data_IF_776330958288
#
_entry.id   IF_776330958288
#
_cell.length_a   1.000
_cell.length_b   1.000
_cell.length_c   1.000
_cell.angle_alpha   90.00
_cell.angle_beta   90.00
_cell.angle_gamma   90.00
#
_symmetry.space_group_name_H-M   'P 1'
#
loop_
_entity.id
_entity.type
_entity.pdbx_description
1 polymer ?
#
# COMPACT_ATOMS: atom_id res chain seq x y z
N UNK A 1 -3.80 14.40 -12.29
CA UNK A 1 -3.11 13.19 -11.08
C UNK A 1 -2.00 13.92 -11.57
N UNK A 2 -0.90 13.97 -10.58
CA UNK A 2 0.62 14.70 -10.71
C UNK A 2 1.19 13.27 -11.24
N UNK A 3 1.13 12.43 -11.54
CA UNK A 3 1.49 11.15 -12.41
C UNK A 3 0.39 10.27 -12.84
N UNK A 4 0.60 10.02 -14.23
CA UNK A 4 -0.50 9.99 -15.56
C UNK A 4 0.05 7.95 -15.74
N UNK A 5 0.03 7.73 -13.95
CA UNK A 5 0.41 5.72 -14.43
C UNK A 5 -0.48 5.10 -13.69
N UNK A 6 -0.65 3.85 -13.93
CA UNK A 6 -1.81 2.98 -13.26
C UNK A 6 -0.73 2.02 -12.29
N UNK A 7 -0.94 1.58 -11.32
CA UNK A 7 -0.36 0.65 -10.59
C UNK A 7 -1.00 -0.58 -10.41
N UNK A 8 -0.70 -1.94 -11.13
CA UNK A 8 -1.27 -3.50 -11.00
C UNK A 8 -0.38 -4.43 -10.19
N UNK A 9 -1.37 -4.93 -9.21
CA UNK A 9 -0.67 -6.07 -8.43
C UNK A 9 -0.36 -7.22 -9.49
N UNK A 10 0.66 -8.36 -9.47
CA UNK A 10 0.92 -8.96 -10.11
C UNK A 10 1.30 -10.45 -8.99
N UNK A 11 0.14 -10.80 -9.06
CA UNK A 11 0.21 -12.59 -7.67
C UNK A 11 0.88 -13.36 -8.42
N UNK A 12 1.57 -13.57 -9.88
CA UNK A 12 2.00 -15.02 -10.32
C UNK A 12 3.01 -14.94 -8.96
N UNK A 13 2.65 -16.10 -8.44
CA UNK A 13 3.75 -17.19 -7.65
C UNK A 13 4.75 -17.93 -8.80
N UNK A 14 6.07 -16.68 -9.65
CA UNK A 14 7.44 -16.75 -9.77
C UNK A 14 8.51 -15.78 -9.91
N UNK A 15 9.27 -15.97 -10.31
CA UNK A 15 10.40 -15.30 -10.37
C UNK A 15 10.13 -13.42 -10.75
N UNK A 16 9.24 -14.11 -11.78
CA UNK A 16 8.75 -12.75 -12.50
C UNK A 16 7.59 -11.61 -11.90
N UNK A 17 6.56 -12.26 -11.15
CA UNK A 17 5.51 -11.86 -10.53
C UNK A 17 5.55 -11.23 -8.84
N UNK A 18 5.33 -11.60 -8.39
CA UNK A 18 4.76 -11.17 -6.96
C UNK A 18 5.58 -9.53 -7.04
N UNK A 19 4.85 -8.71 -6.93
CA UNK A 19 5.50 -7.64 -7.21
C UNK A 19 4.57 -6.43 -8.21
N UNK A 20 4.50 -5.41 -7.98
CA UNK A 20 3.82 -3.96 -8.49
C UNK A 20 4.70 -3.88 -9.91
N UNK A 21 3.48 -3.95 -10.89
CA UNK A 21 3.57 -3.36 -12.35
C UNK A 21 3.37 -1.86 -12.49
N UNK A 22 3.93 -1.05 -13.05
CA UNK A 22 3.60 0.34 -13.40
C UNK A 22 3.05 0.80 -14.72
N UNK A 23 2.27 0.77 -15.25
CA UNK A 23 1.80 0.95 -16.88
C UNK A 23 1.28 2.83 -17.22
N UNK A 24 1.13 3.02 -18.34
CA UNK A 24 1.16 4.56 -18.48
C UNK A 24 -0.31 4.31 -18.90
N UNK A 25 -1.02 5.39 -18.43
CA UNK A 25 -2.88 5.57 -18.52
C UNK A 25 -3.25 4.93 -20.01
N UNK A 26 -2.32 5.13 -20.72
CA UNK A 26 -2.95 4.24 -22.43
C UNK A 26 -2.57 3.06 -22.19
N UNK A 27 -1.73 2.02 -20.87
CA UNK A 27 -2.16 0.49 -20.84
C UNK A 27 -0.66 0.13 -20.84
N UNK A 28 0.25 0.96 -21.49
CA UNK A 28 1.50 0.50 -22.13
C UNK A 28 2.14 0.71 -20.53
N UNK A 29 3.33 -0.91 -20.57
CA UNK A 29 4.21 -1.13 -19.71
C UNK A 29 5.20 0.05 -19.44
N UNK A 30 5.77 0.35 -18.25
CA UNK A 30 6.90 1.54 -18.33
C UNK A 30 8.15 0.63 -18.25
N UNK A 31 8.12 -0.64 -17.50
CA UNK A 31 9.75 -1.29 -17.15
C UNK A 31 10.00 -1.47 -15.57
N UNK A 32 9.09 -0.61 -15.44
CA UNK A 32 8.98 -0.67 -13.32
C UNK A 32 8.11 -1.60 -12.66
N UNK A 33 9.39 -2.19 -12.01
CA UNK A 33 8.47 -3.25 -11.29
C UNK A 33 8.63 -2.98 -10.23
N UNK A 34 8.07 -3.12 -9.15
CA UNK A 34 7.82 -2.64 -7.75
C UNK A 34 8.27 -3.70 -6.90
N UNK A 35 8.46 -3.78 -6.01
CA UNK A 35 8.77 -4.57 -4.54
C UNK A 35 9.30 -5.85 -4.62
N UNK A 36 9.54 -6.05 -5.99
CA UNK A 36 10.54 -7.96 -6.39
C UNK A 36 11.16 -7.97 -5.07
N UNK A 37 10.91 -9.35 -4.56
CA UNK A 37 11.77 -9.63 -3.75
C UNK A 37 11.34 -9.26 -2.10
N UNK A 38 10.50 -7.71 -2.11
CA UNK A 38 9.96 -7.43 -0.51
C UNK A 38 8.91 -7.94 -0.31
N UNK A 39 8.18 -8.52 -1.41
CA UNK A 39 7.10 -9.19 -1.11
C UNK A 39 6.67 -11.00 -0.78
N UNK A 40 6.51 -11.33 0.20
CA UNK A 40 6.57 -12.61 1.31
C UNK A 40 5.59 -13.32 0.45
N UNK A 41 4.21 -12.94 -0.13
CA UNK A 41 3.10 -13.13 -0.26
C UNK A 41 2.80 -12.39 -1.88
N UNK A 42 1.40 -12.43 -1.84
CA UNK A 42 0.63 -11.85 -3.10
C UNK A 42 0.32 -10.58 -3.03
N UNK A 43 0.76 -9.40 -3.64
CA UNK A 43 0.77 -8.18 -3.94
C UNK A 43 -0.85 -8.13 -4.42
N UNK A 44 -1.88 -7.35 -2.99
CA UNK A 44 -2.78 -7.22 -3.63
C UNK A 44 -3.66 -5.74 -3.72
N UNK A 45 -4.24 -5.29 -2.24
CA UNK A 45 -4.78 -3.80 -2.37
C UNK A 45 -3.96 -2.76 -2.85
N UNK A 46 -4.06 -2.04 -3.46
CA UNK A 46 -3.38 -0.72 -3.27
C UNK A 46 -3.70 0.61 -3.04
N UNK A 47 -3.53 1.50 -2.50
CA UNK A 47 -3.61 2.64 -1.98
C UNK A 47 -2.57 3.82 -2.13
N UNK A 48 -3.00 4.90 -2.36
CA UNK A 48 -1.96 6.40 -2.38
C UNK A 48 -2.23 6.80 -1.15
N UNK A 49 -1.41 7.40 -0.47
CA UNK A 49 -1.15 8.15 0.73
C UNK A 49 -0.36 9.41 0.41
N UNK A 50 -1.45 10.44 -0.12
CA UNK A 50 -0.66 11.54 -0.72
C UNK A 50 -0.54 12.95 0.35
N UNK A 51 0.67 13.17 0.70
CA UNK A 51 1.31 14.29 1.28
C UNK A 51 1.41 15.67 1.08
N UNK A 52 1.41 15.96 -0.38
CA UNK A 52 1.39 17.31 -1.33
C UNK A 52 1.12 16.49 -2.57
N UNK A 53 1.60 17.38 -3.44
CA UNK A 53 1.31 17.72 -5.19
C UNK A 53 1.50 15.98 -5.26
N UNK A 54 3.16 16.13 -5.56
CA UNK A 54 3.80 15.17 -5.97
C UNK A 54 4.05 14.03 -4.81
N UNK A 55 4.42 14.27 -3.82
CA UNK A 55 4.84 13.80 -2.64
C UNK A 55 3.83 12.80 -1.98
N UNK A 56 4.41 11.77 -1.16
CA UNK A 56 3.43 11.03 -0.59
C UNK A 56 3.79 9.25 -0.35
N UNK A 57 3.16 8.06 -0.16
CA UNK A 57 3.42 6.96 -0.48
C UNK A 57 2.32 6.46 -0.84
N UNK A 58 3.15 5.24 -1.66
CA UNK A 58 2.18 4.21 -1.89
C UNK A 58 2.31 3.13 -1.45
N UNK A 59 1.14 2.70 -1.05
CA UNK A 59 0.89 1.21 0.07
C UNK A 59 0.23 0.34 -0.92
N UNK A 60 0.46 -0.61 -0.52
CA UNK A 60 0.31 -2.13 -1.13
C UNK A 60 0.47 -3.29 0.03
N UNK A 61 -1.22 -3.69 -0.02
CA UNK A 61 -0.94 -5.52 0.55
C UNK A 61 -0.21 -6.43 0.00
N UNK A 62 0.79 -6.92 1.09
CA UNK A 62 1.83 -8.19 1.06
C UNK A 62 0.38 -9.46 1.28
N UNK A 63 -0.43 -9.96 0.80
CA UNK A 63 -1.68 -10.75 1.22
C UNK A 63 -0.85 -11.95 1.88
N UNK A 64 -1.12 -12.35 3.12
CA UNK A 64 -0.77 -13.55 4.33
C UNK A 64 -1.95 -14.30 4.73
N UNK A 65 -2.26 -15.31 5.04
CA UNK A 65 -3.24 -16.36 5.12
C UNK A 65 -3.20 -15.79 6.85
N UNK A 66 -1.97 -16.16 7.58
CA UNK A 66 -2.18 -15.52 8.99
C UNK A 66 -2.14 -14.53 9.12
N UNK A 67 -1.35 -13.60 8.48
CA UNK A 67 -1.13 -11.90 8.83
C UNK A 67 -0.82 -11.62 7.69
N UNK A 68 -1.38 -10.19 7.31
CA UNK A 68 -1.28 -9.28 6.36
C UNK A 68 0.39 -8.49 6.92
N UNK A 69 1.21 -7.73 5.62
CA UNK A 69 2.13 -6.71 5.56
C UNK A 69 1.24 -5.79 4.82
N UNK A 70 1.06 -4.28 5.20
CA UNK A 70 1.28 -3.28 4.61
C UNK A 70 2.48 -2.36 4.00
N UNK A 71 3.32 -2.83 2.85
CA UNK A 71 4.60 -2.05 2.76
C UNK A 71 4.37 -0.82 2.16
N UNK A 72 4.95 0.31 2.29
CA UNK A 72 5.21 1.64 1.67
C UNK A 72 6.59 1.62 1.21
N UNK A 73 6.07 2.36 0.17
CA UNK A 73 6.97 2.87 -0.95
C UNK A 73 6.38 4.45 -0.99
N UNK A 74 8.21 5.06 -1.39
CA UNK A 74 8.29 6.35 -1.48
C UNK A 74 7.22 6.58 -2.75
N UNK A 75 6.41 7.65 -3.39
CA UNK A 75 5.80 8.19 -4.64
C UNK A 75 6.36 8.24 -5.99
N UNK A 76 7.94 8.73 -5.01
CA UNK A 76 8.39 9.45 -6.48
C UNK A 76 10.03 8.29 -7.06
N UNK A 77 10.61 8.12 -5.96
CA UNK A 77 11.37 7.41 -6.38
C UNK A 77 10.85 5.72 -6.55
N UNK A 78 10.28 5.84 -5.97
CA UNK A 78 9.42 3.94 -5.41
C UNK A 78 10.27 3.07 -4.97
N UNK A 79 11.31 3.82 -3.82
CA UNK A 79 11.91 3.05 -3.07
C UNK A 79 11.29 2.94 -1.68
N UNK A 80 11.39 1.34 -1.23
CA UNK A 80 10.50 0.53 -0.09
C UNK A 80 10.94 1.54 1.18
N UNK A 81 10.20 1.91 1.55
CA UNK A 81 10.10 2.75 3.25
C UNK A 81 9.61 1.86 4.11
N UNK A 82 9.33 0.78 4.23
CA UNK A 82 8.99 0.17 5.33
C UNK A 82 7.74 -0.86 5.16
N UNK A 83 7.21 -1.43 6.03
CA UNK A 83 5.86 -2.06 6.15
C UNK A 83 5.25 -1.75 7.66
N UNK A 84 4.08 -1.98 7.74
CA UNK A 84 3.06 -2.67 9.04
C UNK A 84 2.53 -4.06 9.29
N UNK A 85 2.41 -4.23 10.27
CA UNK A 85 1.77 -5.64 10.43
C UNK A 85 0.07 -5.02 11.21
N UNK A 86 -0.80 -5.66 11.06
CA UNK A 86 -1.78 -5.77 12.29
C UNK A 86 -1.60 -7.17 13.16
N UNK A 87 -2.52 -7.56 14.00
CA UNK A 87 -2.21 -8.13 15.09
C UNK A 87 -2.98 -9.11 15.00
N UNK A 88 -4.66 -9.13 13.77
CA UNK A 88 -5.37 -9.52 13.63
C UNK A 88 -5.90 -9.67 12.31
N UNK A 89 -5.36 -8.68 11.32
CA UNK A 89 -5.71 -8.65 10.08
C UNK A 89 -4.83 -9.55 9.00
N UNK A 90 -5.99 -10.33 8.41
CA UNK A 90 -5.03 -11.30 7.46
C UNK A 90 -6.20 -11.24 5.91
N UNK A 91 -5.73 -12.35 5.44
CA UNK A 91 -6.44 -12.04 4.05
C UNK A 91 -6.90 -11.29 3.60
N UNK A 92 -6.27 -10.14 3.27
CA UNK A 92 -6.57 -8.72 2.94
C UNK A 92 -7.04 -8.46 1.18
N UNK A 93 -7.94 -8.43 0.64
CA UNK A 93 -7.89 -8.36 -0.81
C UNK A 93 -7.53 -7.16 -1.20
N UNK A 94 -8.19 -6.03 -0.16
CA UNK A 94 -8.66 -4.82 -0.14
C UNK A 94 -8.32 -3.78 0.27
N UNK A 95 -7.86 -2.60 0.16
CA UNK A 95 -7.46 -1.43 0.71
C UNK A 95 -8.28 -0.11 0.91
N UNK A 96 -8.52 0.79 1.60
CA UNK A 96 -9.10 1.92 1.10
C UNK A 96 -8.39 2.85 2.39
N UNK A 97 -7.97 3.89 1.93
CA UNK A 97 -7.10 5.39 2.87
C UNK A 97 -8.41 6.66 2.40
N UNK A 98 -8.14 6.79 3.88
CA UNK A 98 -9.01 8.30 4.22
C UNK A 98 -8.27 9.13 4.81
N UNK A 99 -7.86 10.15 4.18
CA UNK A 99 -6.97 11.18 5.35
C UNK A 99 -7.56 11.87 5.80
N UNK A 100 -9.11 11.71 5.83
CA UNK A 100 -10.13 12.73 6.50
C UNK A 100 -9.58 13.12 7.88
N UNK A 101 -9.54 13.75 8.20
CA UNK A 101 -9.59 13.87 10.29
C UNK A 101 -10.63 13.66 10.65
N UNK A 102 -10.61 12.79 11.70
CA UNK A 102 -11.88 12.26 12.92
C UNK A 102 -11.72 12.30 14.20
N UNK A 103 -12.62 12.58 15.33
CA UNK A 103 -11.98 11.93 16.52
C UNK A 103 -11.76 10.81 17.09
N UNK A 104 -11.65 9.48 15.98
CA UNK A 104 -10.81 9.02 16.64
C UNK A 104 -9.45 8.67 15.50
N UNK A 105 -9.26 8.81 14.57
CA UNK A 105 -8.35 9.12 13.66
C UNK A 105 -7.77 10.79 13.09
N UNK A 106 -7.43 11.22 14.22
CA UNK A 106 -6.91 12.92 13.81
C UNK A 106 -5.98 13.18 12.73
N UNK A 107 -5.48 12.35 11.57
CA UNK A 107 -4.66 11.96 10.66
C UNK A 107 -5.44 11.01 9.29
N UNK A 108 -6.80 10.51 9.69
CA UNK A 108 -7.09 9.50 9.17
C UNK A 108 -6.91 8.66 9.34
N UNK A 109 -6.77 7.62 8.09
CA UNK A 109 -7.15 5.74 8.79
C UNK A 109 -6.87 5.16 7.47
N UNK A 110 -5.96 4.14 7.52
CA UNK A 110 -6.31 3.56 6.31
C UNK A 110 -7.42 2.11 7.47
N UNK A 111 -7.93 1.72 6.11
CA UNK A 111 -8.76 0.35 6.19
C UNK A 111 -8.52 -0.50 5.59
N UNK A 112 -8.66 -1.47 5.85
CA UNK A 112 -7.56 -3.09 5.45
C UNK A 112 -9.15 -4.03 5.48
N UNK A 113 -9.63 -4.80 4.58
CA UNK A 113 -10.43 -6.15 4.96
C UNK A 113 -10.24 -7.09 5.33
N UNK A 114 -10.54 -7.56 6.47
CA UNK A 114 -10.25 -8.88 6.90
C UNK A 114 -11.01 -10.06 6.70
N UNK A 115 -10.57 -10.80 6.25
CA UNK A 115 -10.95 -12.33 5.63
C UNK A 115 -12.58 -12.22 5.18
N UNK A 116 -13.36 -11.38 4.25
CA UNK A 116 -14.07 -10.90 3.73
C UNK A 116 -15.05 -10.58 4.53
N UNK A 117 -14.55 -10.72 5.76
CA UNK A 117 -16.07 -10.78 6.75
C UNK A 117 -15.97 -9.27 7.89
N UNK A 118 -14.71 -8.90 7.72
CA UNK A 118 -14.97 -7.05 8.77
C UNK A 118 -13.77 -6.12 7.89
N UNK A 119 -13.78 -5.20 8.63
CA UNK A 119 -12.83 -4.02 8.25
C UNK A 119 -12.43 -3.94 9.65
N UNK A 120 -10.63 -3.47 9.24
CA UNK A 120 -9.86 -3.06 10.21
C UNK A 120 -9.54 -1.66 9.99
N UNK A 121 -9.05 -0.57 11.19
CA UNK A 121 -8.74 0.54 10.94
C UNK A 121 -7.37 0.83 11.84
N UNK A 122 -6.54 1.43 10.81
CA UNK A 122 -5.27 1.61 11.28
C UNK A 122 -4.82 3.27 11.24
N UNK A 123 -4.60 4.04 12.18
CA UNK A 123 -4.39 5.08 12.53
C UNK A 123 -2.91 5.72 11.44
N UNK A 124 -3.37 6.46 10.65
CA UNK A 124 -1.97 7.24 9.79
C UNK A 124 -0.82 7.56 10.84
N UNK A 125 -1.47 8.47 12.04
CA UNK A 125 -0.51 8.94 12.90
C UNK A 125 0.25 7.87 13.29
N UNK A 126 -0.25 7.12 13.79
CA UNK A 126 0.58 5.88 14.18
C UNK A 126 1.05 4.97 12.75
N UNK A 127 0.84 4.97 12.16
CA UNK A 127 1.93 4.87 10.44
C UNK A 127 2.61 5.36 10.76
N UNK A 128 2.91 6.93 10.40
CA UNK A 128 3.94 7.65 10.08
C UNK A 128 4.50 7.66 11.38
N UNK A 129 4.67 7.45 12.63
CA UNK A 129 5.74 7.45 13.61
C UNK A 129 6.08 6.56 13.74
N UNK A 130 5.45 5.04 13.40
CA UNK A 130 6.10 3.91 13.53
C UNK A 130 6.95 3.75 12.14
N UNK A 131 7.14 4.22 11.24
CA UNK A 131 7.61 4.35 10.05
C UNK A 131 8.86 5.66 10.02
N UNK A 132 8.53 6.23 10.75
CA UNK A 132 9.09 8.00 10.65
C UNK A 132 8.74 8.90 9.65
N UNK A 133 7.43 8.90 9.01
CA UNK A 133 7.14 9.36 7.92
C UNK A 133 7.09 11.18 8.01
N UNK A 134 7.42 11.46 7.56
CA UNK A 134 7.47 13.13 7.37
C UNK A 134 5.76 13.25 6.97
N UNK A 135 5.20 13.85 7.94
CA UNK A 135 3.46 14.20 7.35
C UNK A 135 3.87 15.88 7.46
N UNK A 136 2.62 16.44 6.66
CA UNK A 136 2.61 18.07 6.42
C UNK A 136 1.47 18.48 7.49
#
# INVERSE_FOLDING_TARGET
PAYNHLMIGDEEISAEGQAIKRYTSDGNFTGDVIGRGIFENQPEGIALWQTGEKTGYWIFTDQGIDLNQYLFFDRQSLEYVGAIKGTITSNTDGIWLDPVSSLRFPKGALYAIHDDGNATAFSLAEIADALGLNLP
#
